data_IF_864776403686
#
_entry.id   IF_864776403686
#
_cell.length_a   1.000
_cell.length_b   1.000
_cell.length_c   1.000
_cell.angle_alpha   90.00
_cell.angle_beta   90.00
_cell.angle_gamma   90.00
#
_symmetry.space_group_name_H-M   'P 1'
#
loop_
_entity.id
_entity.type
_entity.pdbx_description
1 polymer ?
#
# COMPACT_ATOMS: atom_id res chain seq x y z
N UNK A 1 -12.99 5.55 -18.57
CA UNK A 1 -12.59 5.68 -16.78
C UNK A 1 -11.57 4.97 -16.33
N UNK A 2 -10.60 4.83 -16.10
CA UNK A 2 -9.75 3.68 -15.62
C UNK A 2 -10.47 3.38 -13.79
N UNK A 3 -10.76 1.88 -13.68
CA UNK A 3 -11.70 1.91 -13.01
C UNK A 3 -10.84 1.25 -11.51
N UNK A 4 -9.45 1.26 -11.83
CA UNK A 4 -8.55 1.41 -10.74
C UNK A 4 -7.29 1.82 -10.84
N UNK A 5 -7.49 2.33 -9.24
CA UNK A 5 -6.09 3.28 -8.79
C UNK A 5 -5.30 2.48 -8.23
N UNK A 6 -3.72 2.40 -9.07
CA UNK A 6 -2.63 1.42 -8.56
C UNK A 6 -1.32 2.72 -8.42
N UNK A 7 -0.97 2.82 -7.29
CA UNK A 7 0.35 3.49 -6.67
C UNK A 7 1.19 2.51 -6.35
N UNK A 8 3.01 3.16 -6.44
CA UNK A 8 3.16 2.10 -5.53
C UNK A 8 5.04 3.00 -5.33
N UNK A 9 5.24 3.32 -3.83
CA UNK A 9 6.48 4.07 -3.44
C UNK A 9 7.19 2.98 -3.12
N UNK A 10 9.16 2.90 -3.54
CA UNK A 10 9.89 2.32 -3.11
C UNK A 10 10.71 3.25 -1.77
N UNK A 11 10.62 3.01 -0.61
CA UNK A 11 11.14 3.53 0.81
C UNK A 11 12.66 3.42 1.01
N UNK A 12 13.89 3.59 -0.07
CA UNK A 12 14.90 2.72 -0.05
C UNK A 12 15.22 3.41 1.57
N UNK A 13 15.76 4.17 2.19
CA UNK A 13 15.84 4.37 3.27
C UNK A 13 15.31 3.71 4.50
N UNK A 14 14.53 2.86 4.37
CA UNK A 14 13.77 1.82 5.40
C UNK A 14 13.40 0.61 4.55
N UNK A 15 14.49 0.13 2.96
CA UNK A 15 14.26 -1.20 2.40
C UNK A 15 12.93 -1.61 2.31
N UNK A 16 11.44 -1.06 2.13
CA UNK A 16 10.11 -1.50 2.11
C UNK A 16 9.57 -0.81 1.07
N UNK A 17 8.60 -1.23 0.09
CA UNK A 17 7.93 -0.34 -0.80
C UNK A 17 6.51 -0.76 -0.13
N UNK A 18 5.27 0.38 -0.57
CA UNK A 18 4.46 0.81 -0.05
C UNK A 18 3.46 0.83 -1.70
N UNK A 19 2.44 -0.11 -1.53
CA UNK A 19 1.51 0.17 -2.18
C UNK A 19 0.20 0.36 -2.44
N UNK A 20 -0.05 0.83 -3.02
CA UNK A 20 -2.00 1.42 -2.93
C UNK A 20 -2.64 0.68 -4.42
N UNK A 21 -3.45 -0.54 -3.89
CA UNK A 21 -4.37 -0.94 -5.14
C UNK A 21 -5.89 -0.50 -5.08
N UNK A 22 -6.48 0.09 -5.79
CA UNK A 22 -8.37 0.23 -4.89
C UNK A 22 -8.89 0.78 -6.21
N UNK A 23 -10.52 0.01 -6.12
CA UNK A 23 -11.11 0.04 -7.57
C UNK A 23 -11.93 1.03 -6.95
N UNK A 24 -12.76 1.77 -7.80
CA UNK A 24 -13.52 3.10 -7.70
C UNK A 24 -14.84 2.80 -8.12
N UNK A 25 -14.99 1.86 -8.98
CA UNK A 25 -16.51 1.57 -9.20
C UNK A 25 -16.74 -0.09 -8.92
N UNK A 26 -16.02 -0.58 -8.28
CA UNK A 26 -16.56 -1.83 -7.68
C UNK A 26 -17.77 -2.04 -6.90
N UNK A 27 -18.97 -2.79 -7.31
CA UNK A 27 -20.00 -2.66 -5.87
C UNK A 27 -20.28 -4.19 -5.44
N UNK A 28 -19.23 -3.80 -4.24
CA UNK A 28 -19.13 -5.35 -3.44
C UNK A 28 -18.94 -4.74 -1.96
N UNK A 29 -19.83 -5.55 -1.39
CA UNK A 29 -20.49 -5.27 0.10
C UNK A 29 -18.94 -4.48 1.17
N UNK A 30 -18.02 -5.01 1.38
CA UNK A 30 -16.85 -4.88 2.20
C UNK A 30 -15.90 -4.10 1.79
N UNK A 31 -14.75 -4.44 0.59
CA UNK A 31 -13.29 -3.88 0.87
C UNK A 31 -13.42 -3.27 -0.68
N UNK A 32 -12.80 -2.40 -1.31
CA UNK A 32 -12.37 -1.80 -2.68
C UNK A 32 -10.91 -1.96 -2.86
N UNK A 33 -10.15 -1.87 -1.71
CA UNK A 33 -8.98 -1.97 -2.11
C UNK A 33 -8.16 -2.07 -0.78
N UNK A 34 -6.82 -2.06 -0.61
CA UNK A 34 -5.97 -1.38 0.66
C UNK A 34 -4.52 -0.90 -0.26
N UNK A 35 -3.72 0.02 1.02
CA UNK A 35 -2.64 0.17 1.06
C UNK A 35 -1.99 -1.03 2.09
N UNK A 36 -0.86 -1.57 1.38
CA UNK A 36 0.27 -1.98 2.25
C UNK A 36 1.65 -2.25 2.02
N UNK A 37 2.18 -2.87 3.35
CA UNK A 37 3.53 -2.48 3.19
C UNK A 37 4.55 -3.71 2.77
N UNK A 38 5.81 -3.98 2.24
CA UNK A 38 6.11 -5.35 2.27
C UNK A 38 7.94 -4.69 2.11
N UNK A 39 8.33 -5.79 2.63
CA UNK A 39 10.05 -5.74 2.56
C UNK A 39 9.97 -5.87 1.12
N UNK A 40 11.44 -5.08 0.63
CA UNK A 40 11.94 -5.55 -0.48
C UNK A 40 13.36 -6.29 -0.18
N UNK A 41 13.48 -7.42 0.14
CA UNK A 41 14.49 -8.06 0.36
C UNK A 41 15.01 -9.17 -1.58
N UNK A 42 15.64 -8.03 -2.25
CA UNK A 42 16.17 -8.54 -3.40
C UNK A 42 16.79 -9.82 -3.06
N UNK A 43 17.03 -10.08 -2.24
CA UNK A 43 18.73 -10.66 -1.93
C UNK A 43 18.29 -12.38 -1.32
N UNK A 44 16.73 -12.54 -1.18
CA UNK A 44 16.23 -13.78 -0.84
C UNK A 44 15.45 -14.20 -1.98
N UNK A 45 15.95 -15.06 -2.95
CA UNK A 45 15.13 -16.16 -4.01
C UNK A 45 14.56 -15.37 -4.79
N UNK A 46 14.08 -15.71 -6.08
CA UNK A 46 12.76 -15.13 -6.96
C UNK A 46 11.33 -16.12 -6.85
N UNK A 47 11.85 -16.96 -5.52
CA UNK A 47 10.94 -18.05 -5.21
C UNK A 47 10.22 -17.37 -3.72
N UNK A 48 10.22 -16.46 -3.18
CA UNK A 48 9.77 -16.38 -1.96
C UNK A 48 8.99 -14.84 -2.46
N UNK A 49 7.90 -15.03 -1.56
CA UNK A 49 6.76 -13.75 -1.67
C UNK A 49 7.39 -13.10 -0.69
N UNK A 50 7.37 -11.53 -0.81
CA UNK A 50 8.00 -10.07 -0.37
C UNK A 50 7.03 -10.32 0.91
N UNK A 51 7.39 -10.25 1.97
CA UNK A 51 6.94 -10.23 3.55
C UNK A 51 6.40 -8.62 3.77
N UNK A 52 4.76 -9.38 4.29
CA UNK A 52 3.70 -8.47 4.54
C UNK A 52 3.89 -8.07 5.32
N UNK A 53 4.52 -6.33 5.79
CA UNK A 53 4.49 -6.11 6.99
C UNK A 53 3.25 -5.21 7.90
N UNK A 54 2.59 -4.86 6.74
CA UNK A 54 1.76 -4.02 6.97
C UNK A 54 0.34 -4.02 5.97
N UNK A 55 -1.08 -3.54 6.42
CA UNK A 55 -2.20 -3.67 5.42
C UNK A 55 -3.08 -2.60 6.14
N UNK A 56 -3.23 -2.23 5.23
CA UNK A 56 -4.64 -0.80 5.40
C UNK A 56 -5.50 -1.25 4.42
N UNK A 57 -6.90 -1.66 4.81
CA UNK A 57 -8.07 -2.20 4.13
C UNK A 57 -8.79 -0.86 3.95
N UNK A 58 -9.45 -0.43 2.59
CA UNK A 58 -10.15 0.42 2.14
C UNK A 58 -11.60 0.47 1.58
N UNK A 59 -12.48 0.83 2.72
CA UNK A 59 -13.82 0.34 2.04
C UNK A 59 -14.38 1.18 0.73
N UNK A 60 -15.44 0.76 0.43
CA UNK A 60 -15.90 1.21 -1.06
C UNK A 60 -16.18 2.59 -1.01
N UNK A 61 -16.38 3.44 -1.80
CA UNK A 61 -17.05 4.39 -1.45
C UNK A 61 -16.05 6.16 -1.54
N UNK A 62 -14.51 5.35 -1.97
CA UNK A 62 -13.39 6.56 -1.59
C UNK A 62 -13.75 7.32 -3.72
N UNK A 63 -13.27 8.39 -3.61
CA UNK A 63 -12.67 8.83 -4.67
C UNK A 63 -11.22 8.89 -5.03
N UNK A 64 -10.91 8.80 -5.55
CA UNK A 64 -9.37 8.92 -6.25
C UNK A 64 -8.57 9.81 -5.44
N UNK A 65 -8.82 10.84 -5.05
CA UNK A 65 -8.12 12.16 -4.70
C UNK A 65 -7.90 11.23 -2.77
N UNK A 66 -9.23 10.72 -2.67
CA UNK A 66 -8.96 9.89 -0.95
C UNK A 66 -8.23 8.58 -1.27
N UNK A 67 -8.41 7.85 -1.69
CA UNK A 67 -7.86 6.78 -2.35
C UNK A 67 -5.95 7.13 -1.65
N UNK A 68 -5.85 8.24 -2.61
CA UNK A 68 -4.14 8.74 -2.81
C UNK A 68 -3.95 9.71 -1.62
N UNK A 69 -4.70 10.46 -0.85
CA UNK A 69 -4.34 10.83 0.27
C UNK A 69 -4.08 10.02 1.27
N UNK A 70 -4.53 8.91 1.35
CA UNK A 70 -4.60 7.98 2.96
C UNK A 70 -3.03 7.39 2.30
N UNK A 71 -3.06 6.90 0.76
CA UNK A 71 -1.79 6.29 0.29
C UNK A 71 -0.24 7.60 1.15
N UNK A 72 -0.65 8.44 0.75
CA UNK A 72 0.19 9.41 1.04
C UNK A 72 0.83 9.39 2.47
N UNK A 73 -0.33 9.56 3.14
CA UNK A 73 -0.09 9.37 4.68
C UNK A 73 0.58 8.23 4.92
N UNK A 74 0.26 6.95 4.86
CA UNK A 74 0.66 6.21 4.73
C UNK A 74 2.15 6.18 4.94
N UNK A 75 3.09 6.67 3.40
CA UNK A 75 3.62 6.81 3.11
C UNK A 75 4.87 7.56 3.99
N UNK A 76 4.33 8.59 4.95
CA UNK A 76 4.51 9.84 5.69
C UNK A 76 4.65 9.08 7.16
N UNK A 77 3.68 8.34 7.28
CA UNK A 77 4.06 7.48 8.82
C UNK A 77 5.33 6.46 8.66
N UNK A 78 5.21 5.49 7.85
CA UNK A 78 6.60 4.84 7.56
C UNK A 78 8.21 5.97 7.81
N UNK A 79 7.97 6.98 6.83
CA UNK A 79 9.09 8.15 7.11
C UNK A 79 8.98 8.51 8.68
N UNK A 80 8.40 8.96 8.72
CA UNK A 80 8.36 9.39 10.06
C UNK A 80 8.91 8.47 11.51
N UNK A 81 8.34 7.13 10.77
CA UNK A 81 9.04 6.13 11.88
C UNK A 81 7.33 6.03 13.10
N UNK A 82 6.53 6.45 12.65
CA UNK A 82 4.85 5.96 13.08
C UNK A 82 4.85 4.90 13.06
N UNK A 83 4.91 4.29 11.63
CA UNK A 83 4.66 2.85 11.76
C UNK A 83 5.93 2.38 11.57
N UNK A 84 6.54 1.43 12.33
CA UNK A 84 7.29 0.74 12.32
C UNK A 84 7.54 -0.97 11.35
N UNK A 85 8.72 -0.57 11.01
CA UNK A 85 8.90 -1.10 9.47
C UNK A 85 10.47 -2.04 9.79
N UNK A 86 11.36 -1.79 10.45
CA UNK A 86 12.25 -2.18 11.40
C UNK A 86 11.70 -3.80 11.92
N UNK A 87 12.77 -4.74 11.51
CA UNK A 87 13.33 -5.91 12.26
C UNK A 87 13.99 -5.99 13.39
#
# INVERSE_FOLDING_TARGET
MNDLVRRQEKLEEKNVTVELYYKLNFDGDRTCGYTKIFQVDQSVNDDEEPYEIYMELYECGLSESEAVERFNKVVGEVRSGKIDVGL
#
